data_IF_068214661255
#
_entry.id   IF_068214661255
#
_cell.length_a   1.000
_cell.length_b   1.000
_cell.length_c   1.000
_cell.angle_alpha   90.00
_cell.angle_beta   90.00
_cell.angle_gamma   90.00
#
_symmetry.space_group_name_H-M   'P 1'
#
loop_
_entity.id
_entity.type
_entity.pdbx_description
1 polymer ?
#
# COMPACT_ATOMS: atom_id res chain seq x y z
N UNK A 1 -1.27 4.09 -1.92
CA UNK A 1 -0.41 4.14 -3.26
C UNK A 1 0.53 4.83 -2.83
N UNK A 2 1.94 4.54 -3.15
CA UNK A 2 3.15 5.76 -2.91
C UNK A 2 3.44 6.75 -3.50
N UNK A 3 2.73 7.21 -4.15
CA UNK A 3 3.23 8.21 -5.25
C UNK A 3 1.87 9.71 -4.79
N UNK A 4 2.47 10.61 -5.74
CA UNK A 4 1.03 11.63 -5.85
C UNK A 4 1.93 12.59 -6.83
N UNK A 5 0.56 13.07 -7.73
CA UNK A 5 1.05 13.86 -9.14
C UNK A 5 1.34 15.25 -8.23
N UNK A 6 2.71 16.00 -8.42
CA UNK A 6 2.69 17.27 -8.27
C UNK A 6 2.44 18.04 -9.50
N UNK A 7 1.42 18.92 -9.69
CA UNK A 7 0.95 19.44 -10.78
C UNK A 7 2.17 20.69 -10.88
N UNK A 8 2.75 21.04 -10.26
CA UNK A 8 3.63 22.41 -10.32
C UNK A 8 5.07 21.87 -11.49
N UNK A 9 5.62 20.64 -10.71
CA UNK A 9 6.65 19.96 -11.86
C UNK A 9 6.16 18.82 -12.53
N UNK A 10 4.44 18.62 -12.76
CA UNK A 10 3.67 17.99 -13.67
C UNK A 10 4.69 16.54 -13.56
N UNK A 11 5.31 16.27 -12.38
CA UNK A 11 5.44 14.40 -11.92
C UNK A 11 5.23 14.01 -11.07
N UNK A 12 5.20 12.35 -11.15
CA UNK A 12 5.19 11.61 -9.49
C UNK A 12 5.95 11.80 -8.78
N UNK A 13 5.57 12.12 -7.71
CA UNK A 13 6.56 12.38 -6.54
C UNK A 13 6.14 11.60 -5.48
N UNK A 14 7.66 10.27 -5.15
CA UNK A 14 6.99 9.07 -4.41
C UNK A 14 6.47 10.13 -3.06
N UNK A 15 5.96 9.21 -2.47
CA UNK A 15 5.76 9.44 -0.84
C UNK A 15 6.42 8.17 0.20
N UNK A 16 7.39 9.38 1.25
CA UNK A 16 7.79 8.53 1.55
C UNK A 16 7.57 8.64 3.18
N UNK A 17 6.53 8.57 3.17
CA UNK A 17 5.53 9.29 4.80
C UNK A 17 5.43 7.55 5.45
N UNK A 18 5.20 7.48 6.89
CA UNK A 18 5.44 6.45 7.34
C UNK A 18 4.08 5.89 7.07
N UNK A 19 3.55 4.88 7.13
CA UNK A 19 2.53 3.68 7.39
C UNK A 19 3.00 2.53 8.33
N UNK A 20 1.88 1.80 8.94
CA UNK A 20 1.77 0.61 9.64
C UNK A 20 1.08 -0.14 8.57
N UNK A 21 1.05 -1.52 8.77
CA UNK A 21 0.22 -2.31 8.38
C UNK A 21 0.81 -4.00 9.42
N UNK A 22 -0.80 -4.12 9.72
CA UNK A 22 -0.37 -5.53 10.69
C UNK A 22 -0.01 -6.69 9.92
N UNK A 23 0.01 -7.62 10.31
CA UNK A 23 0.35 -9.09 10.47
C UNK A 23 -0.46 -10.17 9.54
N UNK A 24 -1.68 -10.11 10.72
CA UNK A 24 -3.16 -10.02 10.70
C UNK A 24 -3.81 -9.15 9.89
N UNK A 25 -4.75 -9.27 9.01
CA UNK A 25 -5.40 -7.70 8.59
C UNK A 25 -7.28 -9.18 8.89
N UNK A 26 -8.26 -8.29 9.60
CA UNK A 26 -9.09 -7.93 9.46
C UNK A 26 -10.45 -7.51 8.68
N UNK A 27 -11.06 -8.02 7.84
CA UNK A 27 -11.42 -7.22 6.50
C UNK A 27 -13.62 -7.12 7.24
N UNK A 28 -13.40 -7.60 7.96
CA UNK A 28 -15.19 -7.61 8.19
C UNK A 28 -15.28 -6.68 8.24
N UNK A 29 -15.23 -6.15 8.69
CA UNK A 29 -16.11 -4.50 8.98
C UNK A 29 -16.13 -3.65 7.80
N UNK A 30 -15.60 -3.66 6.52
CA UNK A 30 -15.23 -3.46 5.37
C UNK A 30 -16.42 -4.07 3.96
N UNK A 31 -16.38 -5.39 4.45
CA UNK A 31 -17.61 -6.19 3.53
C UNK A 31 -18.67 -6.29 3.97
N UNK A 32 -19.76 -6.02 3.11
CA UNK A 32 -21.49 -5.55 3.39
C UNK A 32 -22.19 -7.01 4.20
N UNK A 33 -23.15 -6.82 4.42
CA UNK A 33 -24.21 -7.68 5.22
C UNK A 33 -24.14 -9.21 4.99
N UNK A 34 -23.82 -9.30 3.32
CA UNK A 34 -23.70 -10.57 2.56
C UNK A 34 -23.03 -11.69 3.00
N UNK A 35 -21.52 -10.68 3.89
CA UNK A 35 -20.82 -11.77 3.13
C UNK A 35 -20.00 -12.86 4.60
N UNK A 36 -20.75 -14.25 4.63
CA UNK A 36 -20.02 -15.38 5.36
C UNK A 36 -18.34 -15.98 5.47
N UNK A 37 -17.73 -15.52 4.81
CA UNK A 37 -16.17 -16.42 4.56
C UNK A 37 -15.25 -15.53 5.71
N UNK A 38 -14.58 -16.56 5.78
CA UNK A 38 -13.55 -15.89 6.64
C UNK A 38 -13.04 -14.65 6.08
N UNK A 39 -12.98 -13.71 7.18
CA UNK A 39 -12.57 -12.42 6.96
C UNK A 39 -10.90 -11.94 7.47
N UNK A 40 -10.45 -12.93 7.92
CA UNK A 40 -8.64 -12.84 8.73
C UNK A 40 -7.91 -13.34 7.25
N UNK A 41 -6.77 -12.38 7.04
CA UNK A 41 -6.17 -12.48 6.45
C UNK A 41 -4.83 -12.48 6.78
N UNK A 42 -3.52 -13.09 6.43
CA UNK A 42 -2.46 -13.03 7.33
C UNK A 42 -1.24 -12.70 5.82
N UNK A 43 -0.67 -12.20 6.58
CA UNK A 43 0.65 -11.21 6.01
C UNK A 43 1.37 -12.14 4.86
N UNK A 44 1.52 -12.28 4.00
CA UNK A 44 2.49 -13.18 3.15
C UNK A 44 3.92 -12.99 2.36
N UNK A 45 3.85 -11.51 2.11
CA UNK A 45 4.88 -11.26 1.48
C UNK A 45 4.73 -9.63 1.62
N UNK A 46 5.70 -8.59 1.50
CA UNK A 46 5.71 -7.34 1.35
C UNK A 46 6.77 -7.14 0.48
N UNK A 47 6.40 -6.47 -0.84
CA UNK A 47 7.28 -6.10 -1.79
C UNK A 47 7.48 -3.99 -1.76
N UNK A 48 8.79 -4.46 -1.69
CA UNK A 48 9.94 -3.09 -0.98
C UNK A 48 10.40 -2.45 -1.84
N UNK A 49 9.96 -1.38 -2.40
CA UNK A 49 10.51 -0.03 -3.45
C UNK A 49 11.64 0.84 -2.38
N UNK A 50 13.19 0.03 -2.58
CA UNK A 50 14.32 1.32 -2.58
C UNK A 50 14.42 2.09 -3.38
N UNK A 51 13.90 3.35 -3.49
CA UNK A 51 14.74 4.44 -4.38
C UNK A 51 14.21 6.00 -3.82
N UNK A 52 14.33 6.85 -4.76
CA UNK A 52 14.06 8.16 -4.01
C UNK A 52 12.65 8.53 -4.82
N UNK A 53 13.19 8.31 -6.62
CA UNK A 53 11.97 8.74 -7.77
C UNK A 53 10.51 8.16 -7.40
N UNK A 54 9.86 8.12 -8.05
CA UNK A 54 8.50 7.29 -8.49
C UNK A 54 8.63 6.53 -9.56
N UNK A 55 10.45 6.88 -10.74
CA UNK A 55 10.27 6.41 -11.86
C UNK A 55 10.92 5.98 -11.78
N UNK A 56 12.10 5.20 -11.05
CA UNK A 56 13.25 4.81 -10.86
C UNK A 56 13.41 3.75 -9.27
N UNK A 57 13.98 2.98 -9.05
CA UNK A 57 14.38 2.29 -7.59
C UNK A 57 14.83 1.07 -8.45
N UNK A 58 14.78 -0.08 -7.01
CA UNK A 58 14.96 -1.28 -7.12
C UNK A 58 13.93 -1.93 -5.83
N UNK A 59 13.71 -3.23 -6.55
CA UNK A 59 12.43 -4.00 -5.79
C UNK A 59 12.94 -5.04 -4.99
N UNK A 60 12.64 -5.10 -3.59
CA UNK A 60 13.17 -6.18 -2.85
C UNK A 60 11.56 -7.10 -2.39
#
# INVERSE_FOLDING_TARGET
>A
MRFVFDRTTGTRKKLNSFIQFPETLDLAGYLGSTSTPQTNYKLSAVLMHCGSSAYSGHYV
#
